data_IF_643931013464
#
_entry.id   IF_643931013464
#
_cell.length_a   1.000
_cell.length_b   1.000
_cell.length_c   1.000
_cell.angle_alpha   90.00
_cell.angle_beta   90.00
_cell.angle_gamma   90.00
#
_symmetry.space_group_name_H-M   'P 1'
#
loop_
_entity.id
_entity.type
_entity.pdbx_description
1 polymer ?
#
# COMPACT_ATOMS: atom_id res chain seq x y z
N UNK A 1 -23.75 -3.75 0.17
CA UNK A 1 -22.37 -2.86 1.40
C UNK A 1 -22.67 -3.80 2.49
N UNK A 2 -23.06 -4.20 3.40
CA UNK A 2 -23.54 -4.59 4.64
C UNK A 2 -22.11 -5.93 4.95
N UNK A 3 -22.68 -6.84 4.05
CA UNK A 3 -21.57 -7.80 4.17
C UNK A 3 -19.78 -7.40 4.05
N UNK A 4 -19.76 -6.61 3.59
CA UNK A 4 -18.43 -6.19 3.42
C UNK A 4 -18.19 -5.37 4.95
N UNK A 5 -19.14 -4.37 5.14
CA UNK A 5 -18.80 -4.35 6.50
C UNK A 5 -19.06 -4.60 7.94
N UNK A 6 -19.80 -5.79 7.38
CA UNK A 6 -20.08 -6.87 8.40
C UNK A 6 -18.57 -7.67 8.82
N UNK A 7 -18.03 -7.78 7.42
CA UNK A 7 -16.62 -8.89 7.27
C UNK A 7 -15.45 -8.12 7.79
N UNK A 8 -14.99 -6.79 7.83
CA UNK A 8 -14.04 -6.04 7.78
C UNK A 8 -14.46 -5.53 9.73
N UNK A 9 -15.18 -5.93 9.98
CA UNK A 9 -15.81 -5.20 11.80
C UNK A 9 -15.42 -6.25 12.22
N UNK A 10 -15.53 -8.05 11.97
CA UNK A 10 -15.52 -8.70 12.25
C UNK A 10 -13.87 -9.33 12.78
N UNK A 11 -13.34 -8.96 11.38
CA UNK A 11 -12.21 -9.81 11.25
C UNK A 11 -11.53 -8.36 10.34
N UNK A 12 -10.85 -7.63 11.70
CA UNK A 12 -9.93 -6.16 10.87
C UNK A 12 -8.43 -6.64 10.30
N UNK A 13 -7.70 -7.70 10.73
CA UNK A 13 -6.47 -7.96 10.41
C UNK A 13 -6.89 -8.97 9.40
N UNK A 14 -7.30 -9.95 9.65
CA UNK A 14 -7.47 -10.99 8.48
C UNK A 14 -8.30 -10.73 7.11
N UNK A 15 -8.93 -9.70 7.05
CA UNK A 15 -9.45 -9.54 6.10
C UNK A 15 -8.29 -8.21 5.39
N UNK A 16 -8.11 -7.29 6.24
CA UNK A 16 -6.66 -6.38 5.86
C UNK A 16 -5.44 -7.46 4.86
N UNK A 17 -5.49 -8.90 5.09
CA UNK A 17 -4.81 -9.72 5.12
C UNK A 17 -5.08 -9.98 3.49
N UNK A 18 -6.38 -10.35 3.68
CA UNK A 18 -6.82 -11.13 2.59
C UNK A 18 -6.97 -10.45 1.09
N UNK A 19 -7.55 -8.93 1.59
CA UNK A 19 -7.68 -8.14 0.36
C UNK A 19 -6.14 -7.69 -0.12
N UNK A 20 -4.78 -7.48 0.55
CA UNK A 20 -3.62 -6.91 0.34
C UNK A 20 -3.01 -8.52 0.04
N UNK A 21 -3.68 -9.56 -0.13
CA UNK A 21 -3.07 -10.89 -0.60
C UNK A 21 -3.62 -10.70 -2.39
N UNK A 22 -4.87 -10.58 -2.39
CA UNK A 22 -5.43 -10.66 -3.18
C UNK A 22 -4.77 -9.46 -4.60
N UNK A 23 -5.31 -8.30 -4.03
CA UNK A 23 -4.95 -7.10 -4.72
C UNK A 23 -3.72 -6.44 -5.03
N UNK A 24 -2.66 -6.60 -3.67
CA UNK A 24 -1.48 -6.26 -3.97
C UNK A 24 -0.53 -7.35 -5.22
N UNK A 25 -1.03 -8.76 -4.75
CA UNK A 25 -0.23 -9.71 -5.90
C UNK A 25 -0.55 -8.93 -7.42
N UNK A 26 -1.33 -9.03 -7.44
CA UNK A 26 -2.33 -8.52 -8.80
C UNK A 26 -1.85 -7.67 -9.21
N UNK A 27 -1.86 -6.37 -8.78
CA UNK A 27 -0.83 -5.29 -8.87
C UNK A 27 0.43 -5.65 -9.73
N UNK A 28 1.37 -6.38 -9.20
CA UNK A 28 2.45 -6.96 -9.19
C UNK A 28 2.13 -7.43 -10.55
N UNK A 29 1.77 -8.73 -10.68
CA UNK A 29 0.92 -9.82 -12.01
C UNK A 29 0.82 -8.55 -13.18
N UNK A 30 0.30 -7.85 -12.92
CA UNK A 30 -0.56 -6.99 -13.69
C UNK A 30 0.75 -5.84 -14.17
N UNK A 31 1.54 -5.77 -13.68
CA UNK A 31 2.41 -3.98 -13.61
C UNK A 31 3.11 -5.46 -14.95
N UNK A 32 3.78 -6.39 -14.52
CA UNK A 32 4.61 -7.07 -15.15
C UNK A 32 4.04 -8.16 -16.82
N UNK A 33 2.90 -8.19 -16.97
CA UNK A 33 1.53 -8.30 -18.30
C UNK A 33 1.98 -6.90 -18.55
N UNK A 34 1.99 -5.67 -18.47
CA UNK A 34 2.10 -4.54 -19.27
C UNK A 34 3.21 -4.43 -19.85
N UNK A 35 3.81 -4.57 -18.98
CA UNK A 35 5.59 -4.42 -19.11
C UNK A 35 5.57 -5.68 -20.45
N UNK A 36 5.46 -6.80 -20.65
CA UNK A 36 5.74 -8.11 -21.22
C UNK A 36 4.72 -7.78 -22.44
N UNK A 37 3.48 -6.88 -22.62
CA UNK A 37 2.44 -7.18 -23.53
C UNK A 37 1.89 -7.99 -23.89
N UNK A 38 1.77 -9.26 -23.00
CA UNK A 38 1.11 -10.52 -22.97
C UNK A 38 0.91 -10.92 -21.41
N UNK A 39 0.05 -11.51 -21.57
CA UNK A 39 -0.76 -12.39 -19.77
C UNK A 39 0.46 -14.12 -20.34
N UNK A 40 1.02 -13.64 -18.67
CA UNK A 40 1.58 -15.21 -18.48
C UNK A 40 1.97 -15.09 -17.28
N UNK A 41 2.67 -16.30 -16.78
CA UNK A 41 3.04 -16.71 -15.06
C UNK A 41 3.97 -15.47 -15.15
N UNK A 42 4.40 -14.86 -14.32
CA UNK A 42 5.28 -13.81 -14.23
C UNK A 42 5.94 -14.40 -13.06
N UNK A 43 5.71 -15.35 -11.84
CA UNK A 43 5.84 -15.76 -11.12
C UNK A 43 6.33 -16.86 -10.64
N UNK A 44 5.78 -18.08 -11.36
CA UNK A 44 4.82 -19.14 -11.45
C UNK A 44 4.09 -19.76 -10.03
N UNK A 45 3.58 -20.50 -9.58
CA UNK A 45 3.09 -21.05 -8.73
C UNK A 45 3.31 -20.33 -7.33
N UNK A 46 4.67 -21.30 -6.73
CA UNK A 46 5.02 -20.56 -5.65
C UNK A 46 5.53 -19.20 -5.92
N UNK A 47 6.16 -18.48 -6.19
CA UNK A 47 6.22 -17.34 -6.05
C UNK A 47 5.25 -16.28 -6.19
N UNK A 48 4.22 -16.36 -6.73
CA UNK A 48 2.68 -15.87 -6.76
C UNK A 48 2.48 -16.20 -5.30
N UNK A 49 2.24 -17.23 -4.70
CA UNK A 49 1.81 -17.82 -3.47
C UNK A 49 3.04 -16.96 -2.59
N UNK A 50 4.19 -16.95 -2.44
CA UNK A 50 4.99 -16.30 -1.46
C UNK A 50 4.61 -14.72 -1.24
N UNK A 51 4.40 -14.08 -2.42
CA UNK A 51 4.25 -13.01 -2.89
C UNK A 51 2.81 -12.13 -1.74
N UNK A 52 2.10 -13.38 -2.25
CA UNK A 52 0.89 -13.11 -1.78
C UNK A 52 0.71 -13.06 0.02
N UNK A 53 1.56 -14.10 0.44
CA UNK A 53 2.11 -14.15 1.89
C UNK A 53 3.01 -12.59 2.12
N UNK A 54 3.84 -12.27 1.26
CA UNK A 54 4.36 -10.98 1.74
C UNK A 54 3.63 -9.92 1.80
N UNK A 55 2.22 -9.80 0.95
CA UNK A 55 1.66 -8.63 0.59
C UNK A 55 0.61 -8.70 2.28
N UNK A 56 0.42 -10.18 2.68
CA UNK A 56 -0.54 -10.32 3.68
C UNK A 56 0.34 -9.89 5.03
N UNK A 57 1.56 -10.43 5.08
CA UNK A 57 2.54 -10.09 6.38
C UNK A 57 2.30 -8.19 6.67
N UNK A 58 2.15 -7.28 5.30
CA UNK A 58 2.75 -6.05 4.74
C UNK A 58 1.33 -5.59 5.32
N UNK A 59 -0.36 -6.07 5.14
CA UNK A 59 -1.09 -5.94 5.52
C UNK A 59 -1.36 -5.25 6.95
N UNK A 60 -0.47 -6.40 7.78
CA UNK A 60 -1.07 -5.89 9.17
C UNK A 60 -0.34 -5.17 9.94
N UNK A 61 0.93 -4.51 9.34
CA UNK A 61 1.80 -3.27 9.39
C UNK A 61 1.04 -2.15 8.93
N UNK A 62 0.91 -2.09 7.92
CA UNK A 62 -0.35 -1.11 7.54
C UNK A 62 -1.27 -1.05 7.85
N UNK A 63 -1.97 -1.82 8.99
CA UNK A 63 -3.79 -1.85 9.28
C UNK A 63 -3.17 -0.90 10.69
N UNK A 64 -1.82 -1.52 11.50
CA UNK A 64 -1.34 -0.94 12.46
C UNK A 64 -0.85 0.58 12.43
N UNK A 65 0.10 0.98 11.46
CA UNK A 65 -0.28 2.06 11.05
C UNK A 65 -1.15 3.23 10.99
N UNK A 66 -1.82 2.72 10.30
CA UNK A 66 -3.39 3.67 9.60
C UNK A 66 -4.02 4.05 10.88
N UNK A 67 -4.31 2.96 11.97
CA UNK A 67 -4.68 2.99 13.35
C UNK A 67 -3.54 4.42 14.28
N UNK A 68 -2.38 4.14 13.82
CA UNK A 68 -1.71 4.79 14.73
C UNK A 68 -1.40 6.30 15.04
N UNK A 69 -1.28 6.17 13.40
CA UNK A 69 -0.24 7.71 12.70
C UNK A 69 -2.40 8.58 12.80
N UNK A 70 -3.59 8.12 12.65
CA UNK A 70 -4.42 9.12 12.95
C UNK A 70 -4.58 9.38 14.73
N UNK A 71 -4.26 8.76 15.56
CA UNK A 71 -4.09 9.05 17.40
C UNK A 71 -2.67 9.75 17.15
N UNK A 72 -1.67 9.15 16.54
CA UNK A 72 -0.53 10.44 16.32
C UNK A 72 -0.84 11.75 16.05
N UNK A 73 -1.84 12.17 15.07
CA UNK A 73 -1.91 13.17 14.52
C UNK A 73 -3.03 14.16 15.73
N UNK A 74 -3.57 13.37 16.37
CA UNK A 74 -4.65 13.49 17.46
C UNK A 74 -3.91 13.86 18.74
N UNK A 75 -3.03 12.99 18.86
CA UNK A 75 -2.24 13.29 19.70
C UNK A 75 -1.35 14.83 19.79
N UNK A 76 -0.98 15.09 18.60
CA UNK A 76 -0.33 16.90 18.19
C UNK A 76 -1.28 17.41 18.81
N UNK A 77 -2.44 17.18 18.01
CA UNK A 77 -3.41 18.20 18.42
C UNK A 77 -3.48 18.57 19.82
N UNK A 78 -3.92 17.28 20.35
CA UNK A 78 -4.19 17.43 22.15
C UNK A 78 -3.09 18.19 22.85
N UNK A 79 -1.91 18.45 22.44
CA UNK A 79 -0.47 18.88 23.08
C UNK A 79 -0.09 19.90 22.70
N UNK A 80 -1.48 20.78 21.38
CA UNK A 80 -1.15 22.06 20.71
C UNK A 80 0.02 22.29 20.25
N UNK A 81 0.68 20.73 19.41
CA UNK A 81 1.90 20.42 18.44
C UNK A 81 1.30 20.68 17.16
N UNK A 82 0.04 20.58 16.82
CA UNK A 82 -0.50 20.55 15.52
C UNK A 82 -1.55 21.20 15.78
N UNK A 83 -2.36 22.66 15.12
CA UNK A 83 -3.57 23.44 14.77
C UNK A 83 -4.61 22.02 14.67
N UNK A 84 -5.96 22.36 15.58
CA UNK A 84 -7.26 21.46 15.03
C UNK A 84 -7.66 22.09 13.50
N UNK A 85 -7.48 21.23 13.11
CA UNK A 85 -7.97 21.30 10.82
C UNK A 85 -9.38 20.47 10.80
N UNK A 86 -9.49 21.06 9.58
CA UNK A 86 -11.18 20.38 8.89
C UNK A 86 -10.74 19.36 8.40
N UNK A 87 -11.50 18.40 8.31
CA UNK A 87 -11.21 16.55 8.06
C UNK A 87 -10.19 16.08 7.09
N UNK A 88 -10.53 17.24 5.58
CA UNK A 88 -9.54 17.44 4.73
C UNK A 88 -8.02 17.41 5.62
N UNK A 89 -7.66 18.72 6.25
CA UNK A 89 -6.42 18.95 6.82
C UNK A 89 -5.97 17.50 7.60
N UNK A 90 -6.75 17.53 8.68
CA UNK A 90 -6.71 16.02 9.64
C UNK A 90 -5.92 15.16 8.62
N UNK A 91 -6.96 14.93 7.30
CA UNK A 91 -6.72 13.74 6.45
C UNK A 91 -5.19 13.64 5.96
N UNK A 92 -4.90 14.90 5.70
CA UNK A 92 -3.81 15.35 4.89
C UNK A 92 -2.45 15.39 6.12
N UNK A 93 -2.49 15.51 6.94
CA UNK A 93 -1.39 15.39 8.19
C UNK A 93 -1.12 14.15 8.66
N UNK A 94 -2.40 13.16 8.44
CA UNK A 94 -2.04 11.79 9.17
C UNK A 94 -1.12 11.09 7.82
N UNK A 95 -1.84 11.56 6.71
CA UNK A 95 -1.16 11.22 5.22
C UNK A 95 0.16 10.93 5.01
N UNK A 96 0.68 12.83 5.06
CA UNK A 96 1.63 12.83 5.15
C UNK A 96 2.87 12.12 6.51
N UNK A 97 2.36 12.56 7.70
CA UNK A 97 3.01 12.25 8.70
C UNK A 97 3.85 10.43 8.42
N UNK A 98 2.68 9.69 7.94
CA UNK A 98 2.83 8.08 8.03
C UNK A 98 3.50 7.96 6.51
N UNK A 99 3.04 8.76 5.52
CA UNK A 99 3.93 8.40 3.93
C UNK A 99 5.87 9.00 4.55
N UNK A 100 5.99 9.69 5.09
CA UNK A 100 7.07 10.09 5.49
C UNK A 100 8.19 9.43 6.76
N UNK A 101 7.04 8.81 7.78
CA UNK A 101 7.72 8.02 8.63
C UNK A 101 7.62 6.82 8.52
N UNK A 102 6.38 6.16 7.96
CA UNK A 102 6.16 4.84 8.07
C UNK A 102 6.28 4.08 6.53
N UNK A 103 6.22 5.31 5.37
CA UNK A 103 6.68 4.88 4.51
C UNK A 103 7.86 4.17 3.78
N UNK A 104 8.91 4.77 4.19
CA UNK A 104 10.54 3.88 4.10
C UNK A 104 10.39 2.86 4.59
N UNK A 105 10.17 2.91 5.68
CA UNK A 105 10.59 1.18 6.91
C UNK A 105 9.67 0.53 5.62
N UNK A 106 7.89 0.87 5.14
CA UNK A 106 7.42 0.09 4.78
C UNK A 106 8.19 -0.48 3.22
N UNK A 107 8.61 0.74 2.14
CA UNK A 107 9.60 0.20 0.87
C UNK A 107 10.59 -0.61 1.04
N UNK A 108 11.09 -0.81 2.10
CA UNK A 108 12.65 -1.08 2.92
C UNK A 108 11.91 -3.04 3.06
N UNK A 109 11.32 -2.56 4.14
CA UNK A 109 10.40 -4.01 4.38
C UNK A 109 10.23 -5.01 3.16
N UNK A 110 9.52 -3.99 2.17
CA UNK A 110 8.47 -4.59 1.17
C UNK A 110 9.46 -5.35 0.13
N UNK A 111 10.73 -4.55 -0.39
CA UNK A 111 12.01 -5.08 -0.83
C UNK A 111 12.88 -6.00 -0.42
N UNK A 112 13.35 -5.89 0.79
CA UNK A 112 13.35 -7.29 1.56
C UNK A 112 12.40 -8.69 1.44
N UNK A 113 11.71 -8.53 1.86
CA UNK A 113 10.61 -9.74 1.51
C UNK A 113 10.78 -10.20 -0.04
N UNK A 114 10.56 -8.95 -0.87
CA UNK A 114 10.83 -9.39 -2.18
C UNK A 114 12.22 -10.65 -2.62
N UNK A 115 13.25 -9.45 -2.01
CA UNK A 115 14.83 -10.20 -1.94
C UNK A 115 14.55 -11.73 -1.65
N UNK A 116 14.26 -11.97 -0.44
CA UNK A 116 13.61 -13.43 0.06
C UNK A 116 13.65 -14.06 -0.65
N UNK A 117 12.21 -14.06 -1.47
CA UNK A 117 11.48 -14.68 -2.31
C UNK A 117 11.72 -14.76 -3.88
N UNK A 118 12.73 -13.93 -3.96
CA UNK A 118 13.78 -13.95 -5.47
C UNK A 118 15.00 -14.91 -5.48
N UNK A 119 15.51 -15.14 -3.76
CA UNK A 119 16.56 -15.32 -3.28
C UNK A 119 17.76 -14.68 -3.99
N UNK A 120 17.66 -13.47 -4.58
CA UNK A 120 18.80 -12.27 -4.23
C UNK A 120 18.37 -10.83 -4.09
N UNK A 121 19.92 -10.20 -4.04
CA UNK A 121 19.40 -9.25 -3.33
C UNK A 121 19.39 -8.02 -4.80
N UNK A 122 18.14 -7.07 -4.88
CA UNK A 122 18.00 -6.05 -5.83
C UNK A 122 17.63 -5.05 -5.10
N UNK A 123 18.04 -4.05 -5.38
CA UNK A 123 17.61 -2.37 -4.85
C UNK A 123 17.82 -1.63 -6.08
N UNK A 124 17.72 -1.89 -7.03
CA UNK A 124 17.16 -0.85 -8.32
C UNK A 124 15.92 -0.59 -8.48
N UNK A 125 15.36 0.48 -8.14
CA UNK A 125 14.92 1.34 -8.55
C UNK A 125 14.19 1.81 -6.98
N UNK A 126 14.50 1.71 -5.81
CA UNK A 126 14.36 1.93 -4.80
C UNK A 126 14.13 3.58 -4.50
N UNK A 127 14.78 4.13 -5.22
CA UNK A 127 14.64 5.81 -5.16
C UNK A 127 13.48 6.14 -5.81
N UNK A 128 13.09 5.43 -6.71
CA UNK A 128 11.53 5.27 -7.23
C UNK A 128 10.73 4.80 -6.37
N UNK A 129 10.72 3.49 -5.22
CA UNK A 129 9.83 3.46 -4.65
C UNK A 129 9.86 4.52 -3.44
N UNK A 130 11.00 5.30 -3.00
CA UNK A 130 11.11 6.56 -1.97
C UNK A 130 9.85 7.88 -2.67
N UNK A 131 10.42 7.98 -4.27
CA UNK A 131 9.52 9.19 -4.40
C UNK A 131 8.27 8.78 -4.54
N UNK A 132 7.79 7.77 -4.94
CA UNK A 132 6.40 7.45 -5.13
C UNK A 132 5.30 7.91 -3.48
N UNK A 133 5.95 8.05 -2.29
CA UNK A 133 5.35 8.43 -0.80
C UNK A 133 5.31 9.62 -0.79
N UNK A 134 5.80 10.48 -1.52
CA UNK A 134 5.47 11.78 -1.83
C UNK A 134 4.61 11.88 -2.92
N UNK A 135 4.54 11.48 -4.27
CA UNK A 135 3.92 11.88 -5.23
C UNK A 135 2.63 10.94 -5.47
N UNK A 136 2.30 9.87 -4.82
CA UNK A 136 1.40 8.81 -5.21
C UNK A 136 0.68 8.67 -3.68
N UNK A 137 1.92 8.37 -2.62
CA UNK A 137 1.01 8.13 -1.45
C UNK A 137 0.46 9.00 -0.48
N UNK A 138 0.86 9.75 -0.51
CA UNK A 138 0.53 10.70 0.46
C UNK A 138 -0.89 11.64 -0.11
N UNK A 139 -0.83 11.59 -2.02
CA UNK A 139 -2.36 12.24 -2.11
C UNK A 139 -3.38 11.16 -1.67
N UNK A 140 -3.01 9.51 -2.29
CA UNK A 140 -3.80 8.64 -2.16
C UNK A 140 -3.96 8.14 -0.42
N UNK A 141 -3.31 8.38 0.09
CA UNK A 141 -3.81 7.83 1.59
C UNK A 141 -4.44 9.35 1.79
N UNK A 142 -4.37 10.56 1.85
CA UNK A 142 -5.43 11.61 2.05
C UNK A 142 -6.93 11.35 1.71
N UNK A 143 -7.01 10.96 0.45
CA UNK A 143 -8.08 10.41 -0.25
C UNK A 143 -8.73 9.19 1.24
N UNK A 144 -7.88 8.43 1.15
CA UNK A 144 -8.26 7.14 2.02
C UNK A 144 -8.40 7.90 3.23
N UNK A 145 -8.12 8.45 4.07
CA UNK A 145 -8.74 9.12 5.43
C UNK A 145 -9.65 9.92 5.44
N UNK A 146 -10.40 10.47 4.31
CA UNK A 146 -11.04 11.26 4.15
C UNK A 146 -12.72 10.33 4.43
N UNK A 147 -12.12 8.65 4.04
CA UNK A 147 -13.22 7.68 4.20
C UNK A 147 -13.37 7.52 5.65
N UNK A 148 -14.98 6.51 5.88
CA UNK A 148 -14.68 6.05 7.24
C UNK A 148 -13.94 4.94 7.24
N UNK A 149 -14.10 4.90 8.29
CA UNK A 149 -12.46 3.68 9.20
C UNK A 149 -12.82 2.18 8.35
N UNK A 150 -14.11 2.31 8.08
CA UNK A 150 -14.18 0.35 7.15
C UNK A 150 -13.62 0.38 5.85
N UNK A 151 -13.45 1.59 5.23
CA UNK A 151 -13.16 1.60 4.00
C UNK A 151 -11.52 1.49 3.86
N UNK A 152 -11.15 2.55 4.69
CA UNK A 152 -9.55 2.65 4.46
C UNK A 152 -8.60 2.04 3.82
N UNK A 153 -8.73 0.57 4.34
CA UNK A 153 -8.19 -0.63 3.93
C UNK A 153 -8.24 -1.13 2.61
N UNK A 154 -9.68 -1.34 2.21
CA UNK A 154 -9.92 -1.59 1.23
C UNK A 154 -9.34 -0.57 0.28
N UNK A 155 -9.85 0.47 -0.38
CA UNK A 155 -9.08 1.57 -0.64
C UNK A 155 -7.79 1.37 -0.62
N UNK A 156 -6.81 1.33 0.33
CA UNK A 156 -5.51 1.60 0.11
C UNK A 156 -4.89 0.03 -0.35
N UNK A 157 -5.20 -1.16 -0.60
CA UNK A 157 -5.11 -2.26 -1.46
C UNK A 157 -5.62 -1.96 -2.70
N UNK A 158 -6.29 -1.41 -3.09
CA UNK A 158 -7.33 -0.79 -4.33
C UNK A 158 -6.17 0.05 -5.13
N UNK A 159 -5.13 1.06 -4.00
CA UNK A 159 -4.17 1.82 -4.47
C UNK A 159 -2.80 0.92 -5.28
N UNK A 160 -2.96 -0.01 -4.03
CA UNK A 160 -1.56 -1.11 -4.56
C UNK A 160 -1.84 -1.84 -6.06
N UNK A 161 -2.72 -2.09 -6.06
CA UNK A 161 -3.24 -2.36 -7.42
C UNK A 161 -3.43 -0.99 -8.28
N UNK A 162 -3.69 -0.20 -8.14
CA UNK A 162 -3.48 0.85 -9.23
C UNK A 162 -2.36 1.63 -9.45
N UNK A 163 -0.85 1.38 -8.29
CA UNK A 163 0.02 2.23 -8.70
C UNK A 163 0.66 0.55 -9.46
N UNK A 164 0.68 -0.48 -9.03
CA UNK A 164 1.01 -1.53 -10.05
C UNK A 164 0.97 -1.52 -11.28
N UNK A 165 -0.57 -0.98 -12.02
CA UNK A 165 -0.93 -0.62 -13.24
C UNK A 165 0.03 0.48 -14.04
N UNK A 166 0.21 1.57 -13.07
CA UNK A 166 0.34 2.84 -13.43
C UNK A 166 2.13 2.54 -13.65
N UNK A 167 3.02 1.70 -12.65
CA UNK A 167 4.31 1.62 -13.40
C UNK A 167 4.44 0.40 -14.37
N UNK A 168 3.66 -0.35 -14.21
CA UNK A 168 3.23 -1.20 -15.63
C UNK A 168 3.43 -0.67 -16.85
N UNK A 169 2.71 0.64 -17.13
CA UNK A 169 2.44 1.37 -18.37
C UNK A 169 4.27 2.36 -18.81
N UNK A 170 4.49 2.68 -17.19
CA UNK A 170 5.40 3.45 -17.72
C UNK A 170 6.75 3.03 -18.24
N UNK A 171 7.04 2.09 -17.45
CA UNK A 171 8.10 0.99 -17.58
C UNK A 171 7.75 0.23 -19.15
N UNK A 172 6.79 0.29 -20.07
CA UNK A 172 6.97 -0.31 -20.64
C UNK A 172 7.68 0.13 -21.98
N UNK A 173 8.66 -1.11 -22.37
CA UNK A 173 9.19 -0.78 -23.73
C UNK A 173 8.71 -0.14 -25.17
N UNK A 174 9.50 0.78 -25.51
CA UNK A 174 9.39 1.59 -26.99
C UNK A 174 9.22 0.19 -28.21
N UNK A 175 7.92 0.37 -28.65
CA UNK A 175 7.48 -0.88 -29.91
C UNK A 175 8.73 -0.10 -30.65
N UNK A 176 9.77 -0.60 -31.27
CA UNK A 176 10.75 -0.82 -32.43
C UNK A 176 10.23 -1.77 -33.29
#
# INVERSE_FOLDING_TARGET
MDWYLSLVKAHPITSAMAQFAVLGTLGEVLSKWLIAGRIHSPFGPRGTLLRALGWSALAVAIKYAFTGFVAFADGLVAHGLLPELGAFGKAFSVSLAMNLQFGPFLVIAHRLIDNAIDGRPNWAGLDKGFKSLLWFWVPAHTLTFMLPVDFRIGLAAVWSLALGLILGWYNKPART
#
